data_IF_572502925361
#
_entry.id   IF_572502925361
#
_cell.length_a   1.000
_cell.length_b   1.000
_cell.length_c   1.000
_cell.angle_alpha   90.00
_cell.angle_beta   90.00
_cell.angle_gamma   90.00
#
_symmetry.space_group_name_H-M   'P 1'
#
loop_
_entity.id
_entity.type
_entity.pdbx_description
1 polymer ?
#
# COMPACT_ATOMS: atom_id res chain seq x y z
N UNK A 1 15.32 6.67 -3.14
CA UNK A 1 14.56 5.79 -3.19
C UNK A 1 14.80 5.16 -1.77
N UNK A 2 13.96 4.73 -0.59
CA UNK A 2 13.99 4.16 0.26
C UNK A 2 14.77 2.49 0.63
N UNK A 3 14.98 1.88 -0.46
CA UNK A 3 14.98 0.39 -0.38
C UNK A 3 16.00 0.49 -1.23
N UNK A 4 16.41 0.81 -1.83
CA UNK A 4 17.81 1.13 -2.61
C UNK A 4 18.13 -0.47 -4.07
N UNK A 5 17.45 -1.74 -3.64
CA UNK A 5 18.22 -2.91 -4.36
C UNK A 5 17.37 -3.60 -4.95
N UNK A 6 17.54 -2.53 -6.01
CA UNK A 6 16.65 -2.67 -7.35
C UNK A 6 17.50 -3.65 -7.83
N UNK A 7 18.80 -4.19 -7.97
CA UNK A 7 19.42 -5.16 -8.77
C UNK A 7 18.95 -6.65 -8.01
N UNK A 8 19.22 -6.45 -6.86
CA UNK A 8 18.74 -7.71 -6.28
C UNK A 8 17.31 -8.44 -6.81
N UNK A 9 16.44 -7.00 -6.71
CA UNK A 9 14.81 -7.62 -6.76
C UNK A 9 14.86 -8.04 -8.56
N UNK A 10 15.94 -7.16 -9.44
CA UNK A 10 16.21 -7.76 -10.82
C UNK A 10 16.68 -9.57 -11.07
N UNK A 11 17.42 -9.52 -10.55
CA UNK A 11 18.41 -10.62 -10.43
C UNK A 11 17.20 -11.96 -10.41
N UNK A 12 15.95 -11.34 -9.69
CA UNK A 12 15.33 -13.08 -9.02
C UNK A 12 14.22 -13.61 -10.24
N UNK A 13 14.68 -12.37 -11.46
CA UNK A 13 13.96 -12.79 -12.73
C UNK A 13 12.27 -13.00 -12.71
N UNK A 14 11.74 -12.03 -12.03
CA UNK A 14 10.38 -12.62 -11.56
C UNK A 14 9.41 -12.36 -12.46
N UNK A 15 8.45 -12.80 -12.88
CA UNK A 15 7.50 -12.64 -13.57
C UNK A 15 5.88 -12.32 -13.25
N UNK A 16 5.07 -11.17 -14.17
CA UNK A 16 4.08 -11.31 -14.14
C UNK A 16 3.23 -12.10 -12.90
N UNK A 17 2.89 -11.81 -11.49
CA UNK A 17 2.11 -12.41 -10.83
C UNK A 17 2.97 -13.40 -9.55
N UNK A 18 4.14 -13.31 -10.51
CA UNK A 18 4.90 -13.83 -9.26
C UNK A 18 5.63 -13.37 -8.12
N UNK A 19 6.16 -13.59 -6.98
CA UNK A 19 6.21 -13.12 -5.41
C UNK A 19 8.35 -12.78 -5.92
N UNK A 20 8.58 -11.30 -5.78
CA UNK A 20 9.84 -10.66 -5.78
C UNK A 20 9.98 -10.39 -4.01
N UNK A 21 11.13 -10.87 -3.38
CA UNK A 21 11.62 -10.33 -2.27
C UNK A 21 12.84 -10.01 -1.20
N UNK A 22 12.97 -9.06 -0.59
CA UNK A 22 14.18 -8.66 0.12
C UNK A 22 14.39 -9.35 1.44
N UNK A 23 14.84 -9.97 2.07
CA UNK A 23 15.40 -10.04 3.22
C UNK A 23 16.12 -9.17 3.90
N UNK A 24 15.26 -8.77 4.97
CA UNK A 24 16.64 -7.49 5.46
C UNK A 24 16.71 -8.21 7.31
N UNK A 25 17.23 -7.62 7.67
CA UNK A 25 17.09 -8.11 9.37
C UNK A 25 16.09 -8.50 10.45
N UNK A 26 15.20 -7.13 10.08
CA UNK A 26 13.88 -6.53 10.70
C UNK A 26 12.64 -7.54 10.34
N UNK A 27 12.99 -7.10 8.70
CA UNK A 27 11.45 -7.88 7.97
C UNK A 27 11.86 -8.42 6.65
N UNK A 28 11.18 -8.87 5.88
CA UNK A 28 10.88 -9.32 4.61
C UNK A 28 9.79 -8.10 3.46
N UNK A 29 10.39 -7.25 2.58
CA UNK A 29 9.88 -6.84 2.08
C UNK A 29 9.53 -7.39 0.21
N UNK A 30 8.03 -7.41 0.32
CA UNK A 30 8.05 -8.34 -0.69
C UNK A 30 7.18 -7.28 -1.88
N UNK A 31 7.77 -7.92 -2.78
CA UNK A 31 7.10 -7.03 -4.12
C UNK A 31 6.33 -8.16 -4.83
N UNK A 32 4.72 -7.29 -4.79
CA UNK A 32 3.81 -8.07 -5.91
C UNK A 32 3.92 -7.36 -7.42
N UNK A 33 4.20 -8.25 -8.60
CA UNK A 33 4.23 -8.43 -9.36
C UNK A 33 2.72 -8.04 -10.06
N UNK A 34 1.86 -7.23 -10.55
CA UNK A 34 0.50 -7.47 -11.28
C UNK A 34 0.62 -6.60 -12.45
N UNK A 35 2.07 -6.50 -12.87
CA UNK A 35 1.99 -5.54 -14.35
C UNK A 35 3.74 -5.50 -15.10
N UNK A 36 3.23 -6.02 -16.26
CA UNK A 36 5.12 -6.21 -16.86
C UNK A 36 5.80 -4.88 -17.06
N UNK A 37 4.58 -4.07 -17.29
CA UNK A 37 5.07 -2.54 -17.46
C UNK A 37 4.57 -1.07 -17.01
N UNK A 38 5.72 -0.19 -16.49
CA UNK A 38 5.07 0.34 -15.30
C UNK A 38 3.73 1.55 -15.81
N UNK A 39 3.57 1.44 -17.11
CA UNK A 39 2.93 2.08 -18.11
C UNK A 39 1.47 1.65 -18.17
N UNK A 40 1.30 -0.16 -18.03
CA UNK A 40 0.09 -0.46 -17.81
C UNK A 40 -0.54 -0.60 -16.94
N UNK A 41 -1.90 -0.80 -17.05
CA UNK A 41 -3.00 -0.86 -15.72
C UNK A 41 -3.09 -2.45 -15.68
N UNK A 42 -3.00 -3.10 -14.43
CA UNK A 42 -2.82 -4.50 -14.03
C UNK A 42 -4.16 -4.51 -13.95
N UNK A 43 -5.24 -5.84 -14.56
CA UNK A 43 -6.05 -6.96 -14.10
C UNK A 43 -6.40 -7.07 -13.13
N UNK A 44 -7.89 -7.16 -12.91
CA UNK A 44 -7.94 -8.35 -11.86
C UNK A 44 -7.71 -9.05 -11.32
N UNK A 45 -7.74 -10.02 -12.40
CA UNK A 45 -7.16 -11.25 -12.88
C UNK A 45 -5.48 -11.54 -12.20
N UNK A 46 -4.83 -10.69 -12.66
CA UNK A 46 -3.62 -10.32 -12.50
C UNK A 46 -3.23 -10.66 -11.20
N UNK A 47 -3.89 -8.83 -10.46
CA UNK A 47 -3.96 -8.91 -8.77
C UNK A 47 -4.65 -10.13 -8.32
N UNK A 48 -5.49 -10.71 -8.51
CA UNK A 48 -5.96 -12.06 -7.77
C UNK A 48 -4.64 -12.87 -8.34
N UNK A 49 -3.88 -13.20 -9.54
CA UNK A 49 -3.09 -14.53 -9.16
C UNK A 49 -2.31 -13.95 -8.31
N UNK A 50 -1.79 -12.95 -8.39
CA UNK A 50 -0.68 -12.22 -7.74
C UNK A 50 -0.99 -12.23 -6.11
N UNK A 51 -1.96 -11.95 -5.37
CA UNK A 51 -2.65 -12.22 -4.20
C UNK A 51 -3.07 -13.47 -3.67
N UNK A 52 -3.04 -14.35 -4.57
CA UNK A 52 -2.75 -16.03 -4.13
C UNK A 52 -1.60 -16.54 -4.81
N UNK A 53 -0.46 -16.03 -5.14
CA UNK A 53 1.07 -16.52 -4.82
C UNK A 53 1.47 -15.82 -3.84
N UNK A 54 1.09 -14.44 -3.36
CA UNK A 54 1.71 -13.99 -2.40
C UNK A 54 1.04 -14.70 -0.83
N UNK A 55 -0.06 -15.59 -0.76
CA UNK A 55 -0.66 -16.30 0.72
C UNK A 55 0.19 -16.99 0.41
N UNK A 56 0.01 -18.31 -0.65
CA UNK A 56 0.99 -19.16 -0.59
C UNK A 56 2.70 -19.20 -0.03
N UNK A 57 3.20 -17.70 -0.75
CA UNK A 57 4.14 -17.42 0.01
C UNK A 57 4.46 -17.56 1.66
N UNK A 58 3.65 -16.36 1.73
CA UNK A 58 3.18 -16.36 3.03
C UNK A 58 2.89 -17.62 4.22
N UNK A 59 2.41 -18.61 3.91
CA UNK A 59 2.45 -20.30 4.68
C UNK A 59 3.77 -20.83 4.16
N UNK A 60 4.87 -20.72 2.75
CA UNK A 60 5.73 -21.53 3.29
C UNK A 60 6.73 -20.47 3.77
N UNK A 61 6.94 -19.62 4.16
CA UNK A 61 7.54 -18.62 4.19
C UNK A 61 7.32 -18.15 5.95
N UNK A 62 6.50 -18.91 6.36
CA UNK A 62 5.73 -18.89 7.89
C UNK A 62 5.40 -17.17 8.26
N UNK A 63 5.27 -16.33 7.34
CA UNK A 63 4.19 -15.11 7.47
C UNK A 63 3.01 -15.09 7.87
N UNK A 64 3.50 -14.17 9.72
CA UNK A 64 1.87 -14.45 10.16
C UNK A 64 0.96 -12.74 9.89
N UNK A 65 2.06 -11.74 9.38
CA UNK A 65 1.69 -10.59 9.54
C UNK A 65 1.93 -9.93 8.23
N UNK A 66 1.27 -9.13 7.76
CA UNK A 66 1.52 -8.13 6.26
C UNK A 66 0.92 -6.80 7.03
N UNK A 67 2.53 -6.32 6.42
CA UNK A 67 2.10 -4.26 6.35
C UNK A 67 1.78 -3.94 4.88
N UNK A 68 0.12 -3.38 4.67
CA UNK A 68 0.68 -2.99 3.26
C UNK A 68 -0.40 -2.09 2.87
N UNK A 69 0.17 -1.17 2.08
CA UNK A 69 -1.34 -0.09 1.50
C UNK A 69 -2.13 -0.93 0.92
N UNK A 70 -3.36 0.40 0.28
CA UNK A 70 -3.92 0.04 -1.08
C UNK A 70 -3.37 -0.58 -2.00
N UNK A 71 -3.10 -1.88 -2.08
CA UNK A 71 -2.68 -2.03 -3.44
C UNK A 71 -3.56 -1.87 -4.33
N UNK A 72 -2.90 -1.56 -6.00
CA UNK A 72 -3.60 -1.70 -7.15
C UNK A 72 -4.86 -0.63 -7.30
N UNK A 73 -5.21 -0.05 -6.35
CA UNK A 73 -5.94 1.22 -6.45
C UNK A 73 -5.45 3.08 -6.60
N UNK A 74 -4.43 3.26 -6.94
CA UNK A 74 -4.27 4.13 -6.92
C UNK A 74 -3.81 5.04 -8.32
N UNK A 75 -2.47 4.63 -8.84
CA UNK A 75 -2.27 5.18 -10.18
C UNK A 75 -2.62 3.94 -11.33
N UNK A 76 -2.96 2.66 -10.41
CA UNK A 76 -3.16 1.44 -11.11
C UNK A 76 -4.82 1.51 -11.80
N UNK A 77 -5.32 2.54 -10.52
CA UNK A 77 -7.06 2.52 -11.52
C UNK A 77 -7.98 1.70 -10.93
N UNK A 78 -7.87 0.05 -10.00
CA UNK A 78 -8.75 -0.35 -9.75
C UNK A 78 -9.23 -0.45 -8.20
N UNK A 79 -10.54 -0.57 -8.46
CA UNK A 79 -11.26 -0.23 -6.96
C UNK A 79 -11.18 -0.70 -6.08
N UNK A 80 -11.07 -0.24 -5.09
CA UNK A 80 -10.54 -0.95 -3.70
C UNK A 80 -11.34 -1.70 -2.83
N UNK A 81 -12.61 -1.41 -3.00
CA UNK A 81 -13.86 -2.46 -2.72
C UNK A 81 -13.77 -4.12 -3.45
N UNK A 82 -13.40 -4.09 -4.35
CA UNK A 82 -13.17 -5.41 -5.66
C UNK A 82 -11.66 -5.88 -5.09
N UNK A 83 -10.92 -4.96 -4.57
CA UNK A 83 -9.39 -5.70 -4.41
C UNK A 83 -9.48 -6.42 -3.02
N UNK A 84 -10.01 -5.45 -2.37
CA UNK A 84 -10.28 -6.02 -0.74
C UNK A 84 -11.55 -7.44 -0.77
N UNK A 85 -12.56 -7.29 -1.36
CA UNK A 85 -13.14 -8.86 -1.37
C UNK A 85 -11.87 -9.68 -1.98
N UNK A 86 -11.70 -9.69 -3.04
CA UNK A 86 -10.48 -10.62 -3.82
C UNK A 86 -9.36 -11.15 -2.35
N UNK A 87 -9.06 -10.09 -1.45
CA UNK A 87 -7.92 -10.28 -0.92
C UNK A 87 -8.33 -11.06 0.52
N UNK A 88 -9.53 -10.79 1.15
CA UNK A 88 -10.58 -11.53 2.08
C UNK A 88 -10.80 -12.95 1.24
N UNK A 89 -11.73 -12.97 0.55
CA UNK A 89 -11.57 -13.99 -0.49
C UNK A 89 -10.41 -15.76 -0.47
N UNK A 90 -9.07 -14.73 -0.48
CA UNK A 90 -8.01 -15.46 -1.04
C UNK A 90 -7.44 -15.95 0.56
N UNK A 91 -7.03 -15.12 1.37
CA UNK A 91 -6.65 -15.40 2.54
C UNK A 91 -7.77 -15.99 3.85
N UNK A 92 -9.08 -16.30 3.60
CA UNK A 92 -10.09 -17.05 3.77
C UNK A 92 -9.34 -18.55 4.70
N UNK A 93 -9.51 -18.36 6.06
CA UNK A 93 -9.01 -19.73 6.44
C UNK A 93 -7.38 -20.21 6.74
N UNK A 94 -6.75 -18.15 6.87
CA UNK A 94 -5.45 -17.94 7.77
C UNK A 94 -5.39 -17.41 8.47
N UNK A 95 -4.38 -17.81 9.52
CA UNK A 95 -3.78 -16.97 10.15
C UNK A 95 -3.37 -15.97 10.02
N UNK A 96 -3.06 -15.64 8.79
CA UNK A 96 -2.08 -14.33 8.21
C UNK A 96 -3.08 -12.74 8.78
N UNK A 97 -2.47 -12.31 9.41
CA UNK A 97 -3.13 -10.70 9.90
C UNK A 97 -2.39 -9.65 8.72
N UNK A 98 -3.24 -9.22 8.28
CA UNK A 98 -3.52 -7.72 7.68
C UNK A 98 -3.61 -6.82 8.07
N UNK A 99 -2.72 -6.29 8.12
CA UNK A 99 -3.04 -4.27 8.34
C UNK A 99 -2.66 -3.26 7.03
N UNK A 100 -3.66 -2.87 6.83
CA UNK A 100 -3.96 -2.17 5.58
C UNK A 100 -3.49 -0.36 6.48
N UNK A 101 -2.27 0.22 5.55
CA UNK A 101 -2.84 1.48 5.70
C UNK A 101 -3.62 2.37 4.77
N UNK A 102 -4.20 3.33 4.98
CA UNK A 102 -4.95 4.41 4.00
C UNK A 102 -4.46 5.97 4.45
N UNK A 103 -4.02 6.57 3.05
CA UNK A 103 -3.98 7.88 2.98
C UNK A 103 -5.16 8.37 3.61
N UNK A 104 -5.40 9.12 4.93
CA UNK A 104 -6.19 9.84 5.38
C UNK A 104 -6.48 11.14 4.47
N UNK A 105 -7.17 10.98 3.32
CA UNK A 105 -7.64 12.34 2.66
C UNK A 105 -8.66 12.73 3.22
N UNK A 106 -8.33 14.02 4.13
CA UNK A 106 -8.90 14.45 4.65
C UNK A 106 -10.47 15.12 3.81
N UNK A 107 -12.01 14.69 4.03
CA UNK A 107 -12.52 15.33 3.07
C UNK A 107 -12.18 17.04 3.15
N UNK A 108 -13.24 17.43 2.27
CA UNK A 108 -13.22 19.04 2.26
C UNK A 108 -13.62 19.78 3.25
N UNK A 109 -14.09 19.18 4.54
CA UNK A 109 -15.14 19.84 5.53
C UNK A 109 -14.00 19.16 6.47
N UNK A 110 -13.37 18.52 6.64
CA UNK A 110 -12.05 17.92 7.87
C UNK A 110 -11.04 18.88 7.56
N UNK A 111 -10.38 18.85 6.13
CA UNK A 111 -9.74 20.05 5.67
C UNK A 111 -9.90 21.31 6.52
N UNK A 112 -11.27 22.08 6.15
CA UNK A 112 -11.73 23.26 7.07
C UNK A 112 -11.67 23.18 8.32
N UNK A 113 -12.51 22.48 8.93
CA UNK A 113 -12.78 22.26 10.41
C UNK A 113 -10.61 22.15 11.12
N UNK A 114 -9.99 21.48 10.92
CA UNK A 114 -8.43 21.51 10.91
C UNK A 114 -8.09 22.88 10.22
N UNK A 115 -8.00 23.49 9.57
CA UNK A 115 -7.42 24.85 9.15
C UNK A 115 -8.18 25.76 10.43
N UNK A 116 -9.69 25.88 10.95
CA UNK A 116 -10.06 26.64 11.95
C UNK A 116 -9.68 26.62 13.04
N UNK A 117 -9.49 25.27 13.39
CA UNK A 117 -9.11 24.69 14.83
C UNK A 117 -7.06 25.82 15.12
N UNK A 118 -6.83 25.61 14.37
CA UNK A 118 -5.57 25.43 14.49
C UNK A 118 -5.29 27.40 13.80
N UNK A 119 -6.61 28.11 13.99
CA UNK A 119 -6.68 29.58 13.40
C UNK A 119 -7.22 30.18 15.24
N UNK A 120 -7.93 29.42 15.20
CA UNK A 120 -9.06 30.62 16.37
C UNK A 120 -8.25 30.35 17.83
N UNK A 121 -7.09 29.78 18.18
CA UNK A 121 -5.98 29.70 19.27
C UNK A 121 -5.03 31.05 19.18
N UNK A 122 -5.67 31.22 20.13
CA UNK A 122 -4.82 32.71 20.63
C UNK A 122 -3.39 32.80 20.32
N UNK A 123 -2.61 31.73 20.10
CA UNK A 123 -1.38 31.42 19.81
C UNK A 123 -0.82 31.39 18.46
N UNK A 124 -1.71 31.45 17.44
CA UNK A 124 -1.62 30.87 16.04
C UNK A 124 -1.31 32.17 15.50
N UNK A 125 -0.23 32.37 15.21
CA UNK A 125 0.45 33.87 14.32
C UNK A 125 0.44 33.21 12.46
N UNK A 126 0.38 34.20 11.82
CA UNK A 126 0.17 34.30 10.46
C UNK A 126 0.68 32.93 9.68
N UNK A 127 1.89 32.79 10.56
CA UNK A 127 2.47 31.21 10.16
C UNK A 127 1.69 30.27 9.85
N UNK A 128 1.64 29.85 10.94
CA UNK A 128 0.40 28.83 10.93
C UNK A 128 -0.43 28.15 9.99
N UNK A 129 -0.91 28.95 9.02
CA UNK A 129 -1.81 28.42 8.00
C UNK A 129 -1.33 27.83 6.85
N UNK A 130 0.30 28.48 6.14
CA UNK A 130 0.83 28.02 5.63
C UNK A 130 1.66 26.55 6.03
N UNK A 131 2.00 26.39 7.06
CA UNK A 131 2.05 25.31 7.84
C UNK A 131 1.32 24.06 8.00
N UNK A 132 0.33 24.67 8.18
CA UNK A 132 -1.12 23.48 8.91
C UNK A 132 -1.65 23.46 6.75
N UNK A 133 -1.43 23.95 6.09
CA UNK A 133 -1.54 23.35 4.43
C UNK A 133 -1.45 22.70 4.01
N UNK A 134 -0.02 22.85 4.57
CA UNK A 134 1.76 22.02 3.83
C UNK A 134 1.45 20.38 4.85
N UNK A 135 1.29 20.28 6.18
CA UNK A 135 0.85 19.27 6.19
C UNK A 135 -0.81 18.84 5.83
N UNK A 136 -1.64 18.80 5.46
CA UNK A 136 -3.32 18.38 5.06
C UNK A 136 -2.93 18.26 3.77
N UNK A 137 -2.06 18.99 2.52
CA UNK A 137 -1.55 18.45 1.02
C UNK A 137 -1.39 16.82 1.10
#
# INVERSE_FOLDING_TARGET
RKFGQTEELSNQKKSVTEIASIVTEERTIICLITKEYYWQKPSYENVFLALTNLKHYCISENITRLAMPKIACGLDELQWPEVRTMMRYIFRNTQVQKLIFTDNKYSKEEKLKIIEEFHNTPMGGHQGIARTIKRIK
#
